data_IF_343375567509
#
_entry.id   IF_343375567509
#
_cell.length_a   1.000
_cell.length_b   1.000
_cell.length_c   1.000
_cell.angle_alpha   90.00
_cell.angle_beta   90.00
_cell.angle_gamma   90.00
#
_symmetry.space_group_name_H-M   'P 1'
#
loop_
_entity.id
_entity.type
_entity.pdbx_description
1 polymer ?
#
# COMPACT_ATOMS: atom_id res chain seq x y z
N UNK A 1 2.82 -14.43 -42.56
CA UNK A 1 2.33 -13.30 -43.24
C UNK A 1 0.43 -13.74 -43.14
N UNK A 2 0.16 -15.17 -43.69
CA UNK A 2 -1.26 -14.46 -43.68
C UNK A 2 -2.14 -14.94 -42.37
N UNK A 3 -1.51 -15.27 -41.27
CA UNK A 3 -2.20 -15.09 -40.30
C UNK A 3 -2.78 -13.55 -39.17
N UNK A 4 -1.76 -13.07 -39.80
CA UNK A 4 -1.92 -11.11 -39.24
C UNK A 4 -3.14 -10.87 -40.07
N UNK A 5 -3.79 -11.07 -40.83
CA UNK A 5 -4.55 -10.73 -42.16
C UNK A 5 -6.20 -11.25 -41.48
N UNK A 6 -6.34 -12.15 -41.33
CA UNK A 6 -7.43 -12.44 -40.31
C UNK A 6 -7.96 -12.25 -39.32
N UNK A 7 -6.66 -10.97 -38.10
CA UNK A 7 -7.20 -10.66 -37.01
C UNK A 7 -7.60 -9.26 -37.22
N UNK A 8 -7.77 -8.78 -38.70
CA UNK A 8 -7.48 -7.16 -38.55
C UNK A 8 -9.49 -7.00 -38.77
N UNK A 9 -10.03 -7.79 -39.19
CA UNK A 9 -11.83 -7.74 -39.50
C UNK A 9 -12.62 -7.60 -38.31
N UNK A 10 -11.99 -7.91 -36.67
CA UNK A 10 -13.08 -8.24 -35.78
C UNK A 10 -12.77 -6.52 -35.15
N UNK A 11 -11.90 -6.28 -34.59
CA UNK A 11 -11.52 -5.38 -33.62
C UNK A 11 -11.67 -3.90 -34.17
N UNK A 12 -12.22 -3.29 -33.05
CA UNK A 12 -12.81 -1.33 -33.02
C UNK A 12 -11.35 -0.63 -32.85
N UNK A 13 -11.11 0.65 -33.54
CA UNK A 13 -9.78 1.30 -33.11
C UNK A 13 -9.40 1.28 -32.06
N UNK A 14 -10.13 1.23 -30.58
CA UNK A 14 -9.15 1.63 -29.45
C UNK A 14 -8.60 0.40 -29.26
N UNK A 15 -9.26 -1.11 -29.73
CA UNK A 15 -8.89 -2.06 -28.92
C UNK A 15 -7.36 -2.83 -30.24
N UNK A 16 -7.30 -1.63 -31.16
CA UNK A 16 -6.47 -2.33 -32.43
C UNK A 16 -4.94 -1.06 -31.70
N UNK A 17 -5.30 -0.27 -31.33
CA UNK A 17 -4.31 0.44 -30.85
C UNK A 17 -3.29 -0.07 -29.21
N UNK A 18 -4.35 -0.72 -28.11
CA UNK A 18 -3.65 -1.46 -27.02
C UNK A 18 -3.33 -2.71 -27.75
N UNK A 19 -3.41 -3.11 -28.68
CA UNK A 19 -3.21 -4.40 -29.22
C UNK A 19 -1.68 -4.36 -29.79
N UNK A 20 -1.19 -3.07 -30.34
CA UNK A 20 -0.02 -2.69 -30.94
C UNK A 20 0.84 -2.37 -30.03
N UNK A 21 0.04 -1.73 -28.92
CA UNK A 21 0.79 -1.30 -27.88
C UNK A 21 1.54 -2.32 -26.82
N UNK A 22 0.72 -3.31 -26.75
CA UNK A 22 1.17 -4.60 -26.49
C UNK A 22 1.51 -5.05 -26.94
N UNK A 23 1.93 -5.49 -27.93
CA UNK A 23 2.49 -6.38 -29.51
C UNK A 23 4.01 -5.54 -29.43
N UNK A 24 4.01 -4.15 -29.14
CA UNK A 24 5.31 -3.45 -29.41
C UNK A 24 6.05 -3.37 -27.85
N UNK A 25 5.34 -3.38 -27.00
CA UNK A 25 5.72 -3.88 -25.89
C UNK A 25 6.49 -5.66 -25.93
N UNK A 26 5.87 -6.65 -26.17
CA UNK A 26 6.46 -7.77 -26.00
C UNK A 26 7.41 -7.93 -27.13
N UNK A 27 7.40 -6.97 -28.51
CA UNK A 27 8.54 -6.80 -29.63
C UNK A 27 9.82 -6.18 -28.66
N UNK A 28 9.61 -5.64 -27.79
CA UNK A 28 10.34 -4.11 -27.45
C UNK A 28 11.08 -5.09 -25.92
N UNK A 29 10.40 -5.66 -25.28
CA UNK A 29 11.23 -6.96 -24.46
C UNK A 29 11.61 -8.01 -25.24
N UNK A 30 11.24 -8.94 -26.11
CA UNK A 30 12.17 -9.50 -26.84
C UNK A 30 12.91 -8.52 -27.46
N UNK A 31 12.98 -7.70 -27.96
CA UNK A 31 14.37 -6.95 -28.87
C UNK A 31 15.98 -6.49 -27.61
N UNK A 32 14.90 -6.09 -26.56
CA UNK A 32 15.59 -5.83 -25.37
C UNK A 32 16.47 -6.71 -24.45
N UNK A 33 16.78 -7.86 -24.43
CA UNK A 33 17.22 -9.42 -24.40
C UNK A 33 18.70 -9.61 -24.36
N UNK A 34 19.39 -8.71 -25.31
CA UNK A 34 20.57 -8.69 -25.39
C UNK A 34 21.93 -7.83 -24.93
N UNK A 35 21.06 -7.14 -24.29
CA UNK A 35 22.18 -6.34 -23.58
C UNK A 35 22.39 -6.83 -21.99
N UNK A 36 23.52 -7.37 -21.87
CA UNK A 36 23.87 -7.86 -20.42
C UNK A 36 23.88 -6.46 -19.82
N UNK A 37 23.46 -6.63 -18.56
CA UNK A 37 23.36 -5.00 -17.01
C UNK A 37 24.74 -5.83 -16.40
N UNK A 38 25.85 -4.89 -16.58
CA UNK A 38 26.75 -5.09 -15.55
C UNK A 38 26.59 -4.29 -14.17
N UNK A 39 26.57 -4.86 -12.99
CA UNK A 39 26.52 -4.14 -12.03
C UNK A 39 26.26 -5.09 -10.59
N UNK A 40 26.83 -4.14 -9.40
CA UNK A 40 26.78 -5.36 -8.04
C UNK A 40 25.33 -4.56 -6.99
N UNK A 41 24.76 -5.69 -6.97
CA UNK A 41 23.51 -5.26 -6.28
C UNK A 41 23.38 -6.24 -4.54
N UNK A 42 23.40 -5.13 -3.87
CA UNK A 42 23.37 -5.86 -2.38
C UNK A 42 21.76 -5.73 -1.70
N UNK A 43 20.91 -6.86 -2.04
CA UNK A 43 20.04 -7.10 -1.11
C UNK A 43 19.64 -6.76 0.20
N UNK A 44 19.28 -6.53 1.23
CA UNK A 44 19.39 -6.35 2.60
C UNK A 44 18.14 -6.86 3.17
N UNK A 45 17.51 -6.76 2.98
CA UNK A 45 16.17 -7.66 3.88
C UNK A 45 15.23 -9.11 2.39
N UNK A 46 14.66 -9.51 3.37
CA UNK A 46 13.93 -10.83 2.75
C UNK A 46 12.57 -10.35 1.53
N UNK A 47 13.61 -10.70 0.08
CA UNK A 47 12.40 -10.73 -1.22
C UNK A 47 12.52 -11.72 -1.54
N UNK A 48 11.09 -11.60 -2.30
CA UNK A 48 10.86 -12.79 -3.02
C UNK A 48 12.03 -12.93 -4.27
N UNK A 49 12.18 -14.72 -4.58
CA UNK A 49 13.28 -15.28 -5.30
C UNK A 49 13.15 -14.51 -6.88
N UNK A 50 11.86 -14.67 -7.26
CA UNK A 50 11.77 -13.86 -8.23
C UNK A 50 12.35 -12.75 -9.10
N UNK A 51 12.38 -11.73 -7.71
CA UNK A 51 13.09 -10.66 -8.59
C UNK A 51 14.28 -10.56 -8.22
N UNK A 52 15.23 -11.65 -7.58
CA UNK A 52 16.58 -11.93 -7.09
C UNK A 52 17.15 -12.49 -8.51
N UNK A 53 16.43 -13.61 -8.75
CA UNK A 53 16.78 -14.32 -10.04
C UNK A 53 16.69 -13.60 -11.53
N UNK A 54 15.72 -12.75 -11.50
CA UNK A 54 15.45 -11.49 -12.60
C UNK A 54 16.50 -10.62 -12.81
N UNK A 55 17.36 -10.15 -11.67
CA UNK A 55 18.52 -9.64 -12.05
C UNK A 55 19.72 -10.09 -12.18
N UNK A 56 19.86 -11.37 -11.22
CA UNK A 56 20.71 -12.21 -11.77
C UNK A 56 21.09 -12.60 -13.38
N UNK A 57 19.77 -12.95 -13.93
CA UNK A 57 19.27 -13.74 -15.44
C UNK A 57 20.26 -11.99 -16.38
N UNK A 58 19.55 -10.92 -15.98
CA UNK A 58 19.94 -9.82 -16.48
C UNK A 58 21.84 -9.59 -16.56
N UNK A 59 22.46 -10.39 -15.93
CA UNK A 59 23.76 -10.25 -15.56
C UNK A 59 24.61 -9.58 -14.51
N UNK A 60 23.57 -8.91 -13.73
CA UNK A 60 23.79 -8.33 -11.96
C UNK A 60 24.75 -9.27 -11.19
N UNK A 61 25.41 -9.30 -10.68
CA UNK A 61 25.94 -9.74 -9.41
C UNK A 61 25.06 -9.17 -7.80
N UNK A 62 24.21 -10.16 -7.91
CA UNK A 62 23.39 -10.30 -6.69
C UNK A 62 24.30 -10.29 -5.18
N UNK A 63 24.40 -9.99 -4.31
CA UNK A 63 24.63 -10.33 -3.03
C UNK A 63 23.77 -10.65 -1.68
N UNK A 64 23.21 -11.11 -1.48
CA UNK A 64 22.05 -11.74 -0.85
C UNK A 64 22.21 -11.83 0.70
N UNK A 65 22.04 -10.74 1.71
CA UNK A 65 22.07 -10.46 3.34
C UNK A 65 21.19 -9.87 3.75
N UNK A 66 19.90 -10.52 3.81
CA UNK A 66 18.70 -10.43 4.39
C UNK A 66 19.10 -9.84 5.93
N UNK A 67 19.78 -10.29 6.93
CA UNK A 67 19.89 -10.04 8.11
C UNK A 67 21.44 -9.29 8.24
N UNK A 68 21.58 -8.33 7.87
CA UNK A 68 22.86 -7.33 7.26
C UNK A 68 22.35 -6.54 8.50
N UNK A 69 23.03 -6.12 9.39
CA UNK A 69 23.25 -5.26 10.72
C UNK A 69 23.52 -3.92 9.51
N UNK A 70 23.19 -3.21 11.16
CA UNK A 70 23.48 -1.32 10.39
C UNK A 70 24.66 -0.95 10.52
N UNK A 71 25.67 -2.00 10.99
CA UNK A 71 27.08 -1.45 10.99
C UNK A 71 27.80 -1.74 9.76
N UNK A 72 27.04 -3.06 9.81
CA UNK A 72 27.92 -3.56 8.50
C UNK A 72 27.00 -3.52 7.24
N UNK A 73 26.36 -2.88 6.95
CA UNK A 73 25.82 -1.93 6.31
C UNK A 73 26.21 -0.73 5.58
N UNK A 74 26.92 -0.44 6.60
CA UNK A 74 27.43 1.40 6.55
C UNK A 74 28.78 0.72 5.75
N UNK A 75 29.85 -0.05 6.22
CA UNK A 75 30.73 -0.51 5.73
C UNK A 75 30.91 -1.14 4.31
N UNK A 76 30.10 -2.07 4.30
CA UNK A 76 29.62 -2.96 3.04
C UNK A 76 29.05 -1.99 1.77
N UNK A 77 28.26 -1.13 2.00
CA UNK A 77 27.36 -0.42 0.85
C UNK A 77 28.13 0.47 0.09
N UNK A 78 29.74 0.81 0.22
CA UNK A 78 30.53 1.18 -0.59
C UNK A 78 30.77 0.94 -2.00
N UNK A 79 30.38 -0.54 -2.23
CA UNK A 79 30.96 -1.52 -3.30
C UNK A 79 29.78 -1.90 -3.79
N UNK A 80 28.43 -1.52 -3.89
CA UNK A 80 27.54 -1.44 -4.40
C UNK A 80 26.66 -0.44 -5.35
N UNK A 81 26.52 -1.23 -6.67
CA UNK A 81 25.67 -0.04 -7.70
C UNK A 81 24.15 0.46 -7.20
N UNK A 82 23.76 -0.68 -6.71
CA UNK A 82 21.98 -0.83 -6.17
C UNK A 82 22.37 -1.27 -4.55
N UNK A 83 21.35 -0.95 -3.81
CA UNK A 83 21.09 -0.95 -2.61
C UNK A 83 19.42 -1.57 -3.13
N UNK A 84 18.95 -2.56 -2.38
CA UNK A 84 17.80 -3.48 -2.23
C UNK A 84 16.85 -3.44 -0.86
N UNK A 85 16.42 -2.99 -0.34
CA UNK A 85 15.70 -3.07 0.65
C UNK A 85 14.10 -3.01 0.72
N UNK A 86 14.04 -3.75 1.87
CA UNK A 86 12.66 -3.13 2.22
C UNK A 86 12.02 -2.56 3.50
N UNK A 87 11.35 -3.37 4.52
CA UNK A 87 10.81 -2.26 5.64
C UNK A 87 11.61 -2.44 6.59
N UNK A 88 12.11 -3.34 7.27
CA UNK A 88 13.57 -3.66 7.93
C UNK A 88 14.62 -2.88 8.51
N UNK A 89 15.45 -2.98 6.79
CA UNK A 89 16.51 -1.78 6.80
C UNK A 89 16.36 -0.73 6.84
N UNK A 90 16.84 0.30 7.50
CA UNK A 90 16.64 1.73 7.34
C UNK A 90 18.18 2.43 6.76
N UNK A 91 17.14 2.92 5.71
CA UNK A 91 18.83 3.57 4.87
C UNK A 91 18.48 5.36 5.06
N UNK A 92 19.57 5.13 6.30
CA UNK A 92 19.65 6.72 6.80
C UNK A 92 20.69 7.79 6.10
N UNK A 93 21.22 8.84 6.33
CA UNK A 93 22.30 9.56 5.47
C UNK A 93 23.37 8.91 5.94
N UNK A 94 24.01 8.58 7.01
CA UNK A 94 24.61 7.61 7.01
C UNK A 94 25.19 6.31 5.96
N UNK A 95 24.60 5.63 5.77
CA UNK A 95 24.29 4.62 4.70
C UNK A 95 24.49 5.17 3.56
N UNK A 96 23.21 6.33 2.77
CA UNK A 96 23.79 6.89 1.90
C UNK A 96 25.03 7.75 2.00
N UNK A 97 25.23 8.40 3.00
CA UNK A 97 26.97 9.00 2.47
C UNK A 97 27.82 7.67 2.13
N UNK A 98 27.69 6.65 2.89
CA UNK A 98 28.84 5.40 2.46
C UNK A 98 28.35 5.26 1.58
N UNK A 99 27.22 5.24 0.38
CA UNK A 99 26.63 4.60 -0.66
C UNK A 99 27.81 5.40 -1.78
N UNK A 100 28.87 5.27 -1.51
CA UNK A 100 29.40 6.30 -2.95
C UNK A 100 29.57 5.96 -4.38
N UNK A 101 29.50 4.34 -4.84
CA UNK A 101 28.87 3.65 -5.94
C UNK A 101 27.62 3.84 -6.14
N UNK A 102 26.78 3.74 -5.15
CA UNK A 102 25.30 3.45 -5.66
C UNK A 102 24.71 4.27 -6.74
N UNK A 103 24.19 4.11 -7.43
CA UNK A 103 23.21 4.98 -8.67
C UNK A 103 22.10 4.70 -8.46
N UNK A 104 21.23 3.32 -7.72
CA UNK A 104 19.95 3.14 -7.18
C UNK A 104 19.85 2.76 -5.83
N UNK A 105 18.70 3.08 -5.28
CA UNK A 105 18.38 2.42 -3.63
C UNK A 105 16.97 2.02 -4.01
N UNK A 106 16.54 0.83 -4.00
CA UNK A 106 15.25 0.40 -4.65
C UNK A 106 14.53 0.02 -3.21
N UNK A 107 13.64 0.16 -3.27
CA UNK A 107 12.60 -0.16 -1.80
C UNK A 107 11.53 -1.31 -2.55
N UNK A 108 11.52 -2.33 -1.97
CA UNK A 108 10.41 -3.40 -2.31
C UNK A 108 9.47 -3.11 -1.64
N UNK A 109 8.33 -2.42 -2.09
CA UNK A 109 7.19 -2.27 -1.93
C UNK A 109 6.83 -0.81 -1.56
N UNK A 110 5.55 0.01 -1.05
CA UNK A 110 5.10 1.17 -1.32
C UNK A 110 5.75 2.39 -0.43
N UNK A 111 6.19 2.56 0.77
CA UNK A 111 6.32 3.87 1.49
C UNK A 111 8.14 3.61 1.34
N UNK A 112 8.64 5.23 1.50
CA UNK A 112 9.66 5.46 1.59
C UNK A 112 10.71 5.72 2.85
N UNK A 113 9.23 5.72 3.95
CA UNK A 113 9.46 6.25 5.62
C UNK A 113 10.69 5.93 6.26
N UNK A 114 11.88 4.44 5.31
CA UNK A 114 12.65 3.80 5.84
C UNK A 114 14.08 4.32 5.31
N UNK A 115 13.89 5.25 3.96
CA UNK A 115 14.60 5.99 3.43
C UNK A 115 15.29 7.29 3.38
N UNK A 116 15.86 7.80 3.81
CA UNK A 116 16.39 9.20 3.50
C UNK A 116 16.73 9.87 2.16
N UNK A 117 15.15 9.94 1.40
CA UNK A 117 15.13 10.47 0.32
C UNK A 117 15.83 11.35 -0.20
N UNK A 118 15.93 12.66 1.14
CA UNK A 118 16.70 14.12 0.49
C UNK A 118 18.21 13.85 0.47
N UNK A 119 18.91 13.15 1.44
CA UNK A 119 20.20 12.51 1.34
C UNK A 119 20.45 11.74 -0.06
N UNK A 120 19.80 10.88 -0.45
CA UNK A 120 20.47 10.10 -1.99
C UNK A 120 19.87 11.07 -2.87
N UNK A 121 19.01 12.03 -2.77
CA UNK A 121 18.65 13.04 -3.80
C UNK A 121 20.42 14.26 -3.71
N UNK A 122 20.10 14.40 -3.02
CA UNK A 122 21.49 15.00 -2.88
C UNK A 122 23.01 14.58 -3.14
N UNK A 123 22.98 13.35 -2.96
CA UNK A 123 23.62 12.39 -3.92
C UNK A 123 24.06 11.84 -5.14
N UNK A 124 22.71 12.43 -6.11
CA UNK A 124 22.00 11.99 -7.32
C UNK A 124 21.76 10.40 -7.39
N UNK A 125 21.37 9.91 -6.16
CA UNK A 125 21.33 8.42 -6.05
C UNK A 125 19.53 8.38 -6.27
N UNK A 126 19.35 7.52 -7.41
CA UNK A 126 17.62 7.09 -7.77
C UNK A 126 17.12 6.57 -6.71
N UNK A 127 16.05 7.23 -5.92
CA UNK A 127 15.24 6.12 -5.17
C UNK A 127 13.91 5.37 -5.87
N UNK A 128 13.48 4.41 -5.82
CA UNK A 128 12.54 3.55 -6.44
C UNK A 128 12.10 2.81 -5.72
N UNK A 129 10.32 2.75 -5.73
CA UNK A 129 9.57 2.05 -5.32
C UNK A 129 8.74 1.08 -6.52
N UNK A 130 7.71 0.46 -5.06
CA UNK A 130 6.94 -0.59 -6.42
C UNK A 130 5.43 -0.06 -5.62
N UNK A 131 4.71 0.94 -5.25
CA UNK A 131 3.53 1.37 -5.05
C UNK A 131 2.22 0.81 -5.61
N UNK A 132 2.66 0.10 -6.85
CA UNK A 132 1.24 -0.75 -7.36
C UNK A 132 1.35 -2.20 -7.15
N UNK A 133 2.07 -2.95 -6.57
CA UNK A 133 2.43 -3.85 -6.18
C UNK A 133 1.50 -4.36 -4.86
N UNK A 134 1.36 -3.55 -4.22
CA UNK A 134 0.65 -3.59 -2.90
C UNK A 134 -1.04 -3.22 -2.86
N UNK A 135 -1.69 -2.85 -4.22
CA UNK A 135 -2.46 -2.00 -3.91
C UNK A 135 -4.17 -3.01 -3.90
N UNK A 136 -3.91 -4.17 -4.66
CA UNK A 136 -5.04 -4.86 -4.25
C UNK A 136 -4.73 -5.56 -3.22
N UNK A 137 -3.52 -6.15 -2.66
CA UNK A 137 -3.77 -6.64 -1.15
C UNK A 137 -4.27 -5.74 0.03
N UNK A 138 -3.86 -4.43 -0.24
CA UNK A 138 -4.22 -3.54 0.84
C UNK A 138 -6.18 -3.38 0.69
N UNK A 139 -6.29 -3.14 -0.78
CA UNK A 139 -7.91 -3.25 -0.66
C UNK A 139 -8.65 -4.25 -0.19
N UNK A 140 -8.32 -5.49 -0.21
CA UNK A 140 -8.96 -6.69 0.86
C UNK A 140 -8.84 -6.86 2.02
N UNK A 141 -7.62 -6.37 2.09
CA UNK A 141 -7.82 -6.35 4.29
C UNK A 141 -8.76 -4.92 4.34
N UNK A 142 -8.12 -4.12 3.81
CA UNK A 142 -9.32 -2.99 4.09
C UNK A 142 -10.78 -3.72 4.07
N UNK A 143 -11.27 -4.44 3.00
CA UNK A 143 -13.00 -4.68 3.13
C UNK A 143 -12.80 -6.19 4.17
N UNK A 144 -12.28 -6.83 4.67
CA UNK A 144 -11.78 -7.76 5.39
C UNK A 144 -11.99 -6.95 7.06
N UNK A 145 -11.23 -6.04 7.29
CA UNK A 145 -11.18 -5.06 8.29
C UNK A 145 -12.95 -4.58 8.33
N UNK A 146 -13.02 -4.26 7.61
CA UNK A 146 -14.63 -3.77 7.30
C UNK A 146 -15.79 -4.95 8.07
N UNK A 147 -15.38 -5.52 7.22
CA UNK A 147 -16.60 -6.98 8.20
C UNK A 147 -16.74 -7.15 9.37
N UNK A 148 -15.19 -7.46 9.17
CA UNK A 148 -14.54 -7.66 11.11
C UNK A 148 -15.38 -6.95 11.71
N UNK A 149 -15.07 -5.42 11.59
CA UNK A 149 -15.61 -4.74 12.68
C UNK A 149 -17.56 -4.73 12.49
N UNK A 150 -17.74 -5.04 11.55
CA UNK A 150 -19.19 -4.88 11.39
C UNK A 150 -20.02 -6.13 11.93
N UNK A 151 -19.39 -7.29 11.51
CA UNK A 151 -19.92 -8.26 12.58
C UNK A 151 -19.48 -8.79 13.90
N UNK A 152 -18.44 -7.92 14.49
CA UNK A 152 -17.44 -8.82 15.77
C UNK A 152 -16.78 -9.95 15.22
N UNK A 153 -16.06 -9.91 14.42
CA UNK A 153 -15.73 -11.39 13.63
C UNK A 153 -14.54 -11.84 15.01
N UNK A 154 -13.29 -10.50 15.33
CA UNK A 154 -12.87 -11.19 16.03
C UNK A 154 -13.42 -11.84 17.74
N UNK A 155 -14.22 -10.92 18.08
CA UNK A 155 -14.77 -11.34 19.75
C UNK A 155 -15.78 -12.67 19.25
N UNK A 156 -16.41 -12.62 17.97
CA UNK A 156 -17.17 -14.27 18.27
C UNK A 156 -16.28 -15.11 18.04
N UNK A 157 -15.23 -15.27 17.26
CA UNK A 157 -14.08 -16.12 17.01
C UNK A 157 -13.38 -16.77 18.30
N UNK A 158 -13.10 -15.42 19.19
CA UNK A 158 -12.10 -16.07 20.39
C UNK A 158 -12.78 -16.57 21.89
N UNK A 159 -14.43 -15.74 21.69
CA UNK A 159 -15.20 -16.83 22.68
C UNK A 159 -16.09 -17.88 22.16
N UNK A 160 -16.25 -18.09 21.03
CA UNK A 160 -16.64 -19.40 20.85
C UNK A 160 -15.79 -20.45 21.21
N UNK A 161 -14.36 -20.27 20.50
CA UNK A 161 -13.05 -21.23 21.65
C UNK A 161 -12.87 -21.19 22.62
N UNK A 162 -13.41 -20.09 23.35
CA UNK A 162 -13.58 -20.66 24.63
C UNK A 162 -14.79 -21.04 25.32
N UNK A 163 -15.70 -21.92 24.41
CA UNK A 163 -16.91 -22.15 24.81
C UNK A 163 -17.88 -21.27 24.66
N UNK A 164 -17.44 -19.68 25.06
CA UNK A 164 -18.87 -19.37 25.09
C UNK A 164 -19.31 -19.06 24.29
N UNK A 165 -21.03 -18.98 23.85
CA UNK A 165 -22.18 -19.30 23.26
C UNK A 165 -22.72 -17.76 23.24
N UNK A 166 -22.22 -16.60 23.01
CA UNK A 166 -23.24 -15.15 23.19
C UNK A 166 -23.65 -14.54 22.06
N UNK A 167 -24.10 -15.11 21.20
CA UNK A 167 -25.22 -15.26 19.98
C UNK A 167 -25.67 -13.48 20.12
N UNK A 168 -26.38 -13.45 21.30
CA UNK A 168 -27.12 -12.50 21.64
C UNK A 168 -26.44 -10.90 21.34
N UNK A 169 -25.29 -10.61 22.10
CA UNK A 169 -24.31 -9.69 22.01
C UNK A 169 -23.69 -9.71 20.77
N UNK A 170 -24.02 -10.23 19.77
CA UNK A 170 -23.20 -9.87 18.71
C UNK A 170 -24.23 -9.62 17.65
N UNK A 171 -25.20 -8.76 17.37
CA UNK A 171 -25.47 -7.67 16.78
C UNK A 171 -24.77 -6.90 15.90
N UNK A 172 -24.83 -7.58 15.18
CA UNK A 172 -23.83 -6.42 13.90
C UNK A 172 -24.65 -5.96 12.66
N UNK A 173 -24.02 -5.21 11.73
CA UNK A 173 -24.62 -4.24 10.83
C UNK A 173 -24.07 -4.81 9.60
N UNK A 174 -25.03 -4.36 8.39
CA UNK A 174 -24.64 -5.05 6.72
C UNK A 174 -23.86 -3.65 6.28
N UNK A 175 -23.08 -4.33 5.39
CA UNK A 175 -22.28 -3.42 4.41
C UNK A 175 -23.30 -2.48 3.59
N UNK A 176 -24.36 -3.23 2.73
CA UNK A 176 -25.43 -3.39 2.14
C UNK A 176 -26.13 -2.16 2.38
N UNK A 177 -26.38 -1.11 0.97
CA UNK A 177 -26.64 -0.03 0.97
C UNK A 177 -26.02 1.29 2.59
N UNK A 178 -24.92 1.07 2.70
CA UNK A 178 -24.36 1.68 3.64
C UNK A 178 -23.27 2.97 3.13
N UNK A 179 -22.99 3.96 3.48
CA UNK A 179 -22.32 4.83 2.69
C UNK A 179 -20.53 4.78 3.44
N UNK A 180 -19.92 4.31 2.61
CA UNK A 180 -18.09 4.42 2.63
C UNK A 180 -17.83 5.48 1.90
N UNK A 181 -16.93 6.48 3.13
CA UNK A 181 -16.35 7.58 2.92
C UNK A 181 -15.01 7.15 2.34
N UNK A 182 -13.87 7.41 1.30
CA UNK A 182 -12.47 7.14 1.16
C UNK A 182 -11.94 8.29 0.94
N UNK A 183 -11.13 8.80 2.21
CA UNK A 183 -9.93 9.73 2.02
C UNK A 183 -8.65 8.92 1.29
N UNK A 184 -8.23 9.82 0.22
CA UNK A 184 -7.62 9.09 -0.53
C UNK A 184 -8.07 8.42 -1.85
N UNK A 185 -7.92 9.16 -2.96
CA UNK A 185 -8.84 8.30 -4.24
C UNK A 185 -7.74 7.81 -4.52
N UNK A 186 -6.05 7.23 -4.27
CA UNK A 186 -5.30 6.83 -5.60
C UNK A 186 -6.10 5.09 -5.97
N UNK A 187 -4.42 4.86 -6.22
CA UNK A 187 -4.96 3.29 -6.64
C UNK A 187 -5.61 2.67 -5.42
N UNK A 188 -5.30 2.55 -4.27
CA UNK A 188 -5.95 1.62 -3.24
C UNK A 188 -7.35 2.03 -3.36
N UNK A 189 -7.52 3.55 -3.16
CA UNK A 189 -9.37 3.79 -3.01
C UNK A 189 -9.70 3.47 -3.93
N UNK A 190 -9.21 3.40 -5.20
CA UNK A 190 -10.13 3.15 -6.01
C UNK A 190 -10.68 1.89 -6.46
N UNK A 191 -9.92 0.82 -6.12
CA UNK A 191 -10.15 -0.57 -5.99
C UNK A 191 -10.82 -0.86 -4.46
N UNK A 192 -10.84 -0.15 -3.94
CA UNK A 192 -11.81 -0.60 -2.36
C UNK A 192 -13.33 -0.02 -2.82
N UNK A 193 -12.95 1.25 -3.88
CA UNK A 193 -14.19 1.79 -4.26
C UNK A 193 -15.26 0.71 -5.23
N UNK A 194 -14.32 -0.27 -6.09
CA UNK A 194 -15.22 -0.73 -6.78
C UNK A 194 -15.35 -2.38 -5.91
N UNK A 195 -14.78 -2.88 -5.02
CA UNK A 195 -14.59 -3.50 -4.04
C UNK A 195 -16.36 -3.18 -3.34
N UNK A 196 -15.76 -2.18 -2.95
CA UNK A 196 -17.35 -2.01 -2.21
C UNK A 196 -18.50 -1.48 -3.12
N UNK A 197 -18.36 -1.20 -4.13
CA UNK A 197 -19.96 -1.06 -4.63
C UNK A 197 -20.19 -2.57 -4.98
N UNK A 198 -19.31 -3.15 -5.59
CA UNK A 198 -19.84 -5.28 -5.64
C UNK A 198 -20.94 -5.01 -4.29
N UNK A 199 -20.04 -4.79 -3.28
CA UNK A 199 -21.32 -5.23 -2.04
C UNK A 199 -22.42 -4.31 -1.68
N UNK A 200 -22.27 -3.20 -3.11
CA UNK A 200 -24.01 -2.71 -2.67
C UNK A 200 -24.00 -1.30 -1.75
N UNK A 201 -22.51 -0.99 -1.07
CA UNK A 201 -22.26 0.43 -0.06
C UNK A 201 -22.79 1.17 -1.50
N UNK A 202 -22.78 2.89 -0.85
CA UNK A 202 -22.90 3.84 -1.70
C UNK A 202 -21.58 4.41 -1.09
N UNK A 203 -20.80 5.45 -2.17
CA UNK A 203 -19.32 5.95 -1.89
C UNK A 203 -19.49 7.22 -1.84
N UNK A 204 -18.68 8.21 -0.75
CA UNK A 204 -18.12 9.14 -0.83
C UNK A 204 -16.77 9.21 -0.73
N UNK A 205 -16.16 10.21 -1.78
CA UNK A 205 -14.98 10.99 -1.57
C UNK A 205 -14.28 11.97 -1.40
N UNK A 206 -13.24 11.88 -0.96
CA UNK A 206 -12.13 13.13 -0.74
C UNK A 206 -10.90 12.86 -1.33
N UNK A 207 -9.97 13.62 -1.99
CA UNK A 207 -8.77 13.68 -2.18
C UNK A 207 -8.91 15.32 -2.31
N UNK A 208 -7.27 15.40 -2.33
CA UNK A 208 -6.92 17.20 -2.72
C UNK A 208 -6.40 17.28 -4.31
N UNK A 209 -6.49 16.50 -4.98
CA UNK A 209 -6.39 16.17 -6.12
C UNK A 209 -7.47 15.73 -6.94
N UNK A 210 -7.91 16.35 -8.40
CA UNK A 210 -8.44 16.00 -9.07
C UNK A 210 -9.28 14.46 -9.14
N UNK A 211 -10.16 14.31 -8.51
CA UNK A 211 -10.39 12.16 -8.81
C UNK A 211 -10.96 12.16 -10.27
N UNK A 212 -10.85 10.80 -10.95
CA UNK A 212 -10.31 10.35 -12.19
C UNK A 212 -11.78 10.39 -12.51
N UNK A 213 -12.53 10.96 -13.26
CA UNK A 213 -13.93 11.24 -14.19
C UNK A 213 -14.24 9.78 -14.13
N UNK A 214 -13.68 9.00 -15.13
CA UNK A 214 -14.38 7.85 -15.37
C UNK A 214 -14.48 6.67 -14.12
N UNK A 215 -13.86 6.74 -13.29
CA UNK A 215 -14.14 6.05 -11.48
C UNK A 215 -15.25 6.76 -11.01
N UNK A 216 -15.45 7.77 -10.85
CA UNK A 216 -16.61 8.63 -10.61
C UNK A 216 -18.04 8.07 -11.34
N UNK A 217 -17.89 7.94 -12.69
CA UNK A 217 -18.80 7.35 -13.58
C UNK A 217 -19.30 6.07 -13.05
N UNK A 218 -17.77 5.18 -13.20
CA UNK A 218 -18.16 3.97 -13.19
C UNK A 218 -18.70 3.44 -11.79
N UNK A 219 -18.39 3.94 -10.26
CA UNK A 219 -18.36 3.76 -9.15
C UNK A 219 -20.31 4.30 -8.73
N UNK A 220 -20.47 5.83 -8.99
CA UNK A 220 -21.56 6.96 -8.70
C UNK A 220 -20.84 7.54 -7.48
N UNK A 221 -19.62 8.27 -7.09
CA UNK A 221 -19.15 8.10 -6.27
C UNK A 221 -19.06 9.64 -6.12
N UNK A 222 -20.38 9.94 -4.51
CA UNK A 222 -20.01 11.40 -4.20
C UNK A 222 -18.68 11.98 -4.18
N UNK A 223 -18.16 13.02 -4.92
CA UNK A 223 -17.25 13.63 -4.13
C UNK A 223 -17.49 15.05 -3.71
N UNK A 224 -17.01 15.16 -2.38
CA UNK A 224 -17.01 16.34 -1.50
C UNK A 224 -15.86 16.38 -0.45
N UNK A 225 -15.95 17.54 0.12
CA UNK A 225 -15.15 17.85 1.43
C UNK A 225 -14.90 16.84 2.25
N UNK A 226 -13.58 16.85 3.13
CA UNK A 226 -13.29 16.05 4.13
C UNK A 226 -14.28 15.91 5.26
N UNK A 227 -15.08 16.97 5.64
CA UNK A 227 -15.83 17.42 6.89
C UNK A 227 -17.22 16.76 6.39
N UNK A 228 -17.76 16.91 4.94
CA UNK A 228 -19.09 16.39 5.12
C UNK A 228 -19.11 15.07 4.88
N UNK A 229 -17.63 14.03 4.01
CA UNK A 229 -17.48 12.97 4.14
C UNK A 229 -17.38 12.42 5.38
N UNK A 230 -17.33 13.05 6.59
CA UNK A 230 -17.13 12.30 8.22
C UNK A 230 -18.34 12.37 8.70
N UNK A 231 -19.02 13.39 8.03
CA UNK A 231 -20.53 13.65 8.98
C UNK A 231 -21.44 12.67 8.20
N UNK A 232 -21.01 11.90 7.22
CA UNK A 232 -22.20 11.35 6.18
C UNK A 232 -21.54 10.06 5.93
N UNK A 233 -20.56 9.33 6.09
CA UNK A 233 -20.06 8.16 6.15
C UNK A 233 -20.82 7.08 7.15
N UNK A 234 -20.99 6.08 6.94
CA UNK A 234 -20.91 4.63 7.89
C UNK A 234 -19.79 4.12 8.09
N UNK A 235 -18.69 4.14 7.24
CA UNK A 235 -17.46 3.71 7.33
C UNK A 235 -16.53 4.52 6.33
N UNK A 236 -15.61 5.03 7.41
CA UNK A 236 -14.33 6.09 6.58
C UNK A 236 -13.31 5.08 6.48
N UNK A 237 -12.21 5.16 5.53
CA UNK A 237 -11.28 4.52 5.21
C UNK A 237 -9.91 5.46 4.78
N UNK A 238 -9.08 5.80 4.81
CA UNK A 238 -7.78 6.39 4.78
C UNK A 238 -6.72 5.97 3.87
N UNK A 239 -6.30 6.79 2.66
CA UNK A 239 -5.05 5.77 1.93
C UNK A 239 -4.51 7.33 1.35
N UNK A 240 -4.14 8.24 2.52
CA UNK A 240 -2.91 8.84 2.44
C UNK A 240 -2.01 8.73 2.65
N UNK A 241 -0.50 9.70 2.27
CA UNK A 241 0.69 9.80 2.08
C UNK A 241 0.82 9.97 4.20
N UNK A 242 1.72 9.94 4.55
CA UNK A 242 2.61 10.33 6.06
C UNK A 242 2.97 11.97 5.22
N UNK A 243 2.52 12.95 5.15
CA UNK A 243 2.81 14.39 4.81
C UNK A 243 2.96 15.47 6.34
N UNK A 244 3.51 16.82 6.25
CA UNK A 244 2.93 17.82 7.09
C UNK A 244 1.37 17.81 7.33
N UNK A 245 0.96 17.94 6.16
CA UNK A 245 -0.58 18.02 6.23
C UNK A 245 -1.84 17.17 6.31
N UNK A 246 -1.35 15.71 6.13
CA UNK A 246 -1.69 14.67 6.64
C UNK A 246 -1.63 14.08 8.31
N UNK A 247 -0.37 15.34 8.83
CA UNK A 247 -0.33 14.43 10.37
C UNK A 247 -1.60 14.88 11.24
N UNK A 248 -1.65 13.55 11.73
CA UNK A 248 -3.46 14.00 12.91
C UNK A 248 -4.58 14.64 11.98
N UNK A 249 -4.01 14.59 10.82
CA UNK A 249 -5.61 14.66 9.60
C UNK A 249 -7.24 14.09 10.34
N UNK A 250 -7.03 13.18 11.15
CA UNK A 250 -7.98 12.95 12.31
C UNK A 250 -7.91 12.78 13.24
N UNK A 251 -7.78 14.61 13.64
CA UNK A 251 -8.04 15.09 14.79
C UNK A 251 -8.95 14.56 15.77
N UNK A 252 -9.07 14.96 17.09
CA UNK A 252 -10.25 15.27 18.11
C UNK A 252 -11.29 16.05 17.76
N UNK A 253 -11.28 17.07 16.84
CA UNK A 253 -12.11 17.85 16.24
C UNK A 253 -12.89 16.88 14.82
N UNK A 254 -12.24 16.23 14.18
CA UNK A 254 -12.72 15.68 12.98
C UNK A 254 -13.24 14.11 13.49
N UNK A 255 -12.81 13.60 14.50
CA UNK A 255 -13.29 12.15 14.92
C UNK A 255 -14.37 12.57 15.37
N UNK A 256 -14.50 13.76 16.08
CA UNK A 256 -15.96 14.20 16.74
C UNK A 256 -17.18 14.37 15.50
N UNK A 257 -16.94 14.63 14.12
CA UNK A 257 -17.54 15.27 13.39
C UNK A 257 -18.54 13.09 12.80
N UNK A 258 -17.69 12.49 13.23
CA UNK A 258 -17.96 11.01 12.27
C UNK A 258 -19.34 10.75 13.51
N UNK A 259 -20.25 10.27 12.76
CA UNK A 259 -21.56 9.75 13.33
C UNK A 259 -21.24 8.82 14.37
N UNK A 260 -21.43 8.53 15.76
CA UNK A 260 -21.44 7.60 16.60
C UNK A 260 -21.61 6.28 15.88
N UNK A 261 -22.63 5.52 15.33
CA UNK A 261 -22.32 4.51 14.65
C UNK A 261 -21.26 4.25 13.59
N UNK A 262 -20.15 5.05 13.33
CA UNK A 262 -19.08 5.07 12.66
C UNK A 262 -18.11 4.18 12.83
N UNK A 263 -17.41 3.57 11.64
CA UNK A 263 -16.04 2.75 11.76
C UNK A 263 -15.44 3.73 11.41
N UNK A 264 -13.65 3.63 11.62
CA UNK A 264 -12.57 4.02 10.99
C UNK A 264 -11.68 2.86 10.70
N UNK A 265 -11.33 2.83 9.48
CA UNK A 265 -10.15 2.22 9.00
C UNK A 265 -8.98 3.15 8.65
N UNK A 266 -7.60 2.48 9.10
CA UNK A 266 -6.53 2.92 8.72
C UNK A 266 -5.90 1.58 8.47
N UNK A 267 -5.05 1.48 7.30
CA UNK A 267 -4.26 0.94 6.69
C UNK A 267 -2.93 1.45 5.97
N UNK A 268 -3.02 3.26 6.00
CA UNK A 268 -2.38 4.22 5.65
C UNK A 268 -0.85 4.37 6.08
N UNK A 269 -1.01 5.20 6.88
CA UNK A 269 -0.30 5.42 8.10
C UNK A 269 -0.80 5.76 9.02
N UNK A 270 0.46 5.62 10.57
CA UNK A 270 -0.17 5.69 11.72
C UNK A 270 -0.16 7.01 12.24
N UNK A 271 0.63 7.62 11.93
CA UNK A 271 1.00 9.47 11.72
C UNK A 271 -0.52 10.20 11.34
N UNK A 272 -1.39 9.53 10.55
CA UNK A 272 -2.64 10.46 10.24
C UNK A 272 -4.00 10.40 11.15
N UNK A 273 -3.76 9.43 11.85
CA UNK A 273 -4.78 9.40 12.74
C UNK A 273 -4.06 10.14 14.29
N UNK A 274 -4.52 10.91 15.35
CA UNK A 274 -4.26 11.25 16.55
C UNK A 274 -4.97 9.87 17.38
N UNK A 275 -3.90 8.89 17.63
CA UNK A 275 -3.88 7.51 18.41
C UNK A 275 -4.86 8.15 20.03
N UNK A 276 -4.18 9.34 20.53
CA UNK A 276 -5.08 9.45 21.84
C UNK A 276 -6.10 9.88 22.01
N UNK A 277 -6.89 11.06 20.77
CA UNK A 277 -8.12 11.18 20.29
C UNK A 277 -9.16 10.51 19.86
N UNK A 278 -8.12 9.13 18.74
CA UNK A 278 -8.98 8.04 18.82
C UNK A 278 -9.54 7.11 19.80
N UNK A 279 -8.53 6.81 21.06
CA UNK A 279 -8.92 6.74 21.83
C UNK A 279 -10.11 6.96 23.18
N UNK A 280 -9.71 7.73 22.70
CA UNK A 280 -11.28 9.20 24.09
C UNK A 280 -12.71 8.88 23.11
N UNK A 281 -12.53 9.02 21.76
CA UNK A 281 -14.21 8.90 20.94
C UNK A 281 -14.10 7.40 21.26
N UNK A 282 -13.45 6.33 20.89
CA UNK A 282 -13.95 5.27 21.16
C UNK A 282 -14.26 4.37 22.39
N UNK A 283 -13.27 5.13 23.62
CA UNK A 283 -13.77 4.65 24.76
C UNK A 283 -15.22 5.59 25.46
N UNK A 284 -15.54 6.49 24.71
CA UNK A 284 -16.57 7.58 25.40
C UNK A 284 -18.06 7.08 24.35
N UNK A 285 -18.01 5.96 23.47
CA UNK A 285 -18.98 5.53 22.55
C UNK A 285 -19.27 6.45 21.32
N UNK A 286 -18.44 7.61 20.92
CA UNK A 286 -18.73 8.37 19.90
C UNK A 286 -18.12 7.81 19.10
N UNK A 287 -17.75 6.70 18.69
CA UNK A 287 -17.19 5.97 17.49
C UNK A 287 -17.61 4.87 18.02
N UNK A 288 -18.28 4.09 16.75
CA UNK A 288 -18.86 2.28 16.96
C UNK A 288 -17.26 1.35 16.85
N UNK A 289 -16.19 2.09 16.29
CA UNK A 289 -14.92 1.33 16.58
C UNK A 289 -14.26 1.91 15.63
N UNK A 290 -13.33 1.13 15.18
CA UNK A 290 -12.07 1.37 14.65
C UNK A 290 -10.84 -0.03 14.13
N UNK A 291 -10.36 0.04 13.20
CA UNK A 291 -9.74 -1.18 12.56
C UNK A 291 -8.31 -0.76 12.06
N UNK A 292 -7.10 -0.76 12.32
CA UNK A 292 -5.62 -0.01 12.51
C UNK A 292 -4.83 -1.74 11.87
N UNK A 293 -4.03 -1.49 11.13
CA UNK A 293 -3.21 -1.55 10.27
C UNK A 293 -1.87 -1.20 10.54
N UNK A 294 -1.79 0.40 11.08
CA UNK A 294 -0.44 0.95 11.29
C UNK A 294 -1.00 2.03 12.06
N UNK A 295 0.27 2.13 12.92
CA UNK A 295 0.24 2.86 14.64
C UNK A 295 1.34 3.81 14.16
N UNK A 296 1.18 4.86 15.34
CA UNK A 296 2.15 6.35 15.30
C UNK A 296 3.84 5.55 15.80
N UNK A 297 4.08 4.82 16.33
CA UNK A 297 5.09 3.73 16.77
C UNK A 297 5.11 2.43 16.32
N UNK A 298 5.60 2.03 15.71
CA UNK A 298 5.29 0.28 15.23
C UNK A 298 6.94 -0.62 15.52
N UNK A 299 6.42 -1.29 16.48
CA UNK A 299 5.40 -1.97 17.31
C UNK A 299 4.74 -1.00 18.46
N UNK A 300 3.07 -1.06 18.51
CA UNK A 300 2.24 -0.30 19.06
C UNK A 300 2.82 -0.23 20.53
N UNK A 301 2.42 1.24 21.23
CA UNK A 301 2.92 1.43 22.70
C UNK A 301 1.54 1.89 23.27
N UNK A 302 0.44 2.19 22.88
CA UNK A 302 -0.87 2.61 23.03
C UNK A 302 -1.74 1.34 23.06
N UNK A 303 -1.09 0.47 24.27
CA UNK A 303 -1.78 -0.46 25.21
C UNK A 303 -3.51 -0.60 25.28
N UNK A 304 -3.54 0.34 25.87
CA UNK A 304 -5.12 1.33 26.40
C UNK A 304 -5.80 1.24 24.98
N UNK A 305 -5.80 1.67 23.87
CA UNK A 305 -6.25 1.54 22.55
C UNK A 305 -6.30 0.12 22.32
N UNK A 306 -5.73 -0.14 22.02
CA UNK A 306 -5.32 -1.87 21.38
C UNK A 306 -6.03 -2.52 22.07
N UNK A 307 -6.64 -2.59 23.37
CA UNK A 307 -7.17 -3.26 24.49
C UNK A 307 -8.71 -3.06 24.08
N UNK A 308 -9.21 -1.78 23.70
CA UNK A 308 -10.56 -1.49 23.20
C UNK A 308 -11.49 -2.96 22.34
N UNK A 309 -12.63 -3.41 23.30
CA UNK A 309 -13.19 -4.31 22.73
C UNK A 309 -13.91 -4.47 21.15
N UNK A 310 -13.45 -2.59 21.00
CA UNK A 310 -14.13 -2.38 19.77
C UNK A 310 -13.03 -2.05 18.49
N UNK A 311 -11.62 -2.04 19.15
CA UNK A 311 -11.13 -1.89 18.19
C UNK A 311 -10.18 -3.33 17.48
N UNK A 312 -10.15 -3.03 16.34
CA UNK A 312 -9.23 -4.41 15.50
C UNK A 312 -7.95 -3.95 15.08
N UNK A 313 -6.82 -4.77 14.96
CA UNK A 313 -5.42 -4.76 14.68
C UNK A 313 -5.07 -5.56 14.07
N UNK A 314 -4.35 -5.31 13.09
CA UNK A 314 -2.90 -5.92 12.66
C UNK A 314 -1.62 -5.73 12.36
N UNK A 315 -1.00 -6.71 12.21
CA UNK A 315 0.45 -5.85 13.06
C UNK A 315 1.07 -5.01 11.39
N UNK A 316 0.60 -4.44 10.86
CA UNK A 316 1.06 -3.85 9.06
C UNK A 316 1.19 -5.02 8.40
N UNK A 317 -0.14 -5.76 7.76
CA UNK A 317 -0.18 -6.74 6.97
C UNK A 317 -0.69 -6.61 5.73
N UNK A 318 -0.95 -5.46 5.29
CA UNK A 318 -1.75 -4.71 4.10
C UNK A 318 -1.05 -5.16 3.09
N UNK A 319 0.42 -5.52 2.78
CA UNK A 319 1.01 -5.77 1.38
C UNK A 319 1.44 -7.16 1.82
N UNK A 320 1.26 -8.09 2.86
CA UNK A 320 1.75 -9.16 3.27
C UNK A 320 1.01 -10.51 2.65
N UNK A 321 1.01 -10.44 1.45
CA UNK A 321 0.13 -11.61 0.70
C UNK A 321 1.90 -12.47 -0.48
N UNK A 322 1.55 -13.66 -1.39
CA UNK A 322 2.31 -14.25 -1.46
C UNK A 322 2.64 -12.86 -2.91
N UNK A 323 1.35 -13.06 -3.92
CA UNK A 323 1.30 -12.36 -4.48
C UNK A 323 1.70 -10.92 -4.97
N UNK A 324 1.31 -9.84 -3.59
CA UNK A 324 2.25 -8.40 -3.46
C UNK A 324 3.26 -8.72 -3.23
N UNK A 325 4.42 -9.56 -2.69
CA UNK A 325 5.59 -9.70 -2.60
C UNK A 325 6.22 -10.16 -3.67
N UNK A 326 5.66 -10.98 -4.53
CA UNK A 326 6.29 -11.69 -5.58
C UNK A 326 6.43 -10.19 -6.61
N UNK A 327 5.09 -9.74 -7.11
CA UNK A 327 4.84 -8.56 -8.14
C UNK A 327 5.97 -7.24 -7.27
N UNK A 328 5.88 -7.17 -5.81
CA UNK A 328 6.85 -5.60 -5.82
C UNK A 328 8.25 -6.45 -6.20
N UNK A 329 8.64 -7.75 -5.92
CA UNK A 329 9.75 -7.89 -6.23
C UNK A 329 9.99 -7.89 -7.57
N UNK A 330 9.21 -8.12 -8.52
CA UNK A 330 9.59 -8.54 -9.64
C UNK A 330 9.36 -6.90 -10.59
N UNK A 331 9.08 -6.27 -9.85
CA UNK A 331 8.52 -4.46 -10.51
C UNK A 331 10.04 -3.82 -10.04
N UNK A 332 10.44 -3.96 -8.98
CA UNK A 332 11.29 -3.64 -8.66
C UNK A 332 12.99 -3.92 -9.60
N UNK A 333 12.86 -5.49 -9.72
CA UNK A 333 14.02 -6.43 -10.23
C UNK A 333 13.60 -5.43 -11.97
N UNK A 334 12.52 -5.57 -12.45
CA UNK A 334 12.82 -4.63 -13.88
C UNK A 334 12.64 -3.05 -14.16
N UNK A 335 12.52 -2.32 -12.68
CA UNK A 335 13.01 -1.00 -12.87
C UNK A 335 14.27 -0.64 -12.56
N UNK A 336 15.38 -1.55 -11.94
CA UNK A 336 16.23 -1.62 -11.95
C UNK A 336 17.13 -1.83 -12.87
N UNK A 337 17.11 -3.16 -13.39
CA UNK A 337 17.54 -3.43 -15.13
C UNK A 337 17.31 -2.56 -16.11
N UNK A 338 15.91 -1.60 -16.23
CA UNK A 338 15.72 -0.75 -17.34
C UNK A 338 16.74 0.83 -16.99
N UNK A 339 16.81 1.15 -15.02
CA UNK A 339 17.55 2.31 -15.02
C UNK A 339 19.13 1.67 -15.35
N UNK A 340 19.63 0.76 -15.35
CA UNK A 340 21.07 0.32 -15.22
C UNK A 340 21.07 0.32 -17.04
N UNK A 341 20.68 -0.12 -17.51
CA UNK A 341 20.25 -0.07 -19.30
C UNK A 341 20.19 1.38 -19.91
N UNK A 342 19.72 2.56 -18.93
CA UNK A 342 19.88 3.50 -19.36
C UNK A 342 18.33 4.06 -20.47
N UNK A 343 17.56 3.01 -19.87
CA UNK A 343 15.81 2.93 -20.74
C UNK A 343 14.95 3.97 -20.52
N UNK A 344 15.27 4.06 -18.50
CA UNK A 344 14.44 4.95 -17.79
C UNK A 344 14.92 5.87 -17.11
#
# INVERSE_FOLDING_TARGET
MACIRRITILLNCNQMDNLLCVINNILALKFSSSVQVSGSVLVCDSIDQVGIDSMKRAGLTVHYKPDIKPAELVSSVKDYDVLVVRSRTKVTKEVVDAAVQAKIIARVGVGLDNVDVQAAEMKKIRVINAPEAASIAVSELVIGLMISLARSIPKADAETKRGNWIKKDLMGTQLSGKYLGIVGVGNIGRNIGRMAKALRMNLIGYDPYPINREFISETGMIVTDLNTLLESADFVTCHVPATPETKHMFNSERLARMKSTAYLINTSRGDVIDENALFEVLKSGKLAGAALDVFEVEPPTNKELMNLANVVCTPHIGAQTKEAQELASRVIAEKVIQILRGVI
#
